data_IF_476902188401
#
_entry.id   IF_476902188401
#
_cell.length_a   1.000
_cell.length_b   1.000
_cell.length_c   1.000
_cell.angle_alpha   90.00
_cell.angle_beta   90.00
_cell.angle_gamma   90.00
#
_symmetry.space_group_name_H-M   'P 1'
#
loop_
_entity.id
_entity.type
_entity.pdbx_description
1 polymer ?
#
# COMPACT_ATOMS: atom_id res chain seq x y z
N UNK A 1 -1.23 28.19 17.48
CA UNK A 1 -2.73 28.28 17.84
C UNK A 1 -3.36 29.78 17.57
N UNK A 2 -2.45 30.14 15.97
CA UNK A 2 -3.35 31.66 15.92
C UNK A 2 -4.40 31.40 14.88
N UNK A 3 -5.47 31.95 15.53
CA UNK A 3 -6.89 31.36 14.55
C UNK A 3 -6.66 32.99 13.03
N UNK A 4 -6.14 31.58 12.19
CA UNK A 4 -6.35 32.12 10.73
C UNK A 4 -7.78 32.68 10.38
N UNK A 5 -8.09 33.97 10.78
CA UNK A 5 -9.50 34.17 10.21
C UNK A 5 -9.70 34.29 8.91
N UNK A 6 -10.43 33.34 8.52
CA UNK A 6 -10.96 33.15 6.85
C UNK A 6 -11.60 34.12 6.11
N UNK A 7 -10.99 35.16 5.80
CA UNK A 7 -12.13 35.89 4.89
C UNK A 7 -12.34 35.22 3.73
N UNK A 8 -13.77 35.60 4.29
CA UNK A 8 -14.61 34.73 2.67
C UNK A 8 -14.42 35.84 2.05
N UNK A 9 -13.71 35.75 0.44
CA UNK A 9 -13.93 35.99 -0.15
C UNK A 9 -15.00 36.03 -1.04
N UNK A 10 -16.17 37.09 -0.94
CA UNK A 10 -17.22 36.84 -1.96
C UNK A 10 -16.84 36.51 -3.60
N UNK A 11 -16.69 34.93 -4.05
CA UNK A 11 -16.56 34.70 -5.04
C UNK A 11 -17.80 35.56 -6.12
N UNK A 12 -17.25 36.31 -6.71
CA UNK A 12 -18.24 36.83 -7.57
C UNK A 12 -18.42 35.75 -8.55
N UNK A 13 -19.67 35.26 -8.19
CA UNK A 13 -20.49 34.02 -9.56
C UNK A 13 -20.39 34.51 -10.78
N UNK A 14 -19.90 33.60 -11.56
CA UNK A 14 -19.76 33.94 -12.97
C UNK A 14 -20.90 33.49 -13.81
N UNK A 15 -22.02 34.71 -13.99
CA UNK A 15 -23.11 34.81 -14.04
C UNK A 15 -22.67 34.37 -15.54
N UNK A 16 -23.09 32.79 -16.09
CA UNK A 16 -22.73 32.33 -17.32
C UNK A 16 -22.57 31.04 -17.37
N UNK A 17 -22.20 30.12 -16.11
CA UNK A 17 -22.05 28.42 -16.08
C UNK A 17 -22.93 27.89 -15.07
N UNK A 18 -24.35 27.78 -15.30
CA UNK A 18 -25.09 27.09 -14.60
C UNK A 18 -24.77 25.44 -13.80
N UNK A 19 -23.06 25.21 -14.66
CA UNK A 19 -22.66 23.68 -14.30
C UNK A 19 -21.70 23.67 -13.25
N UNK A 20 -22.09 22.83 -12.10
CA UNK A 20 -21.29 22.43 -11.15
C UNK A 20 -21.14 21.16 -11.56
N UNK A 21 -19.53 21.05 -10.91
CA UNK A 21 -18.93 19.61 -10.71
C UNK A 21 -18.99 18.49 -9.46
N UNK A 22 -19.09 17.60 -9.40
CA UNK A 22 -18.44 17.10 -8.18
C UNK A 22 -17.05 16.10 -9.18
N UNK A 23 -16.14 15.98 -8.27
CA UNK A 23 -14.87 14.86 -8.49
C UNK A 23 -14.69 14.08 -7.22
N UNK A 24 -14.12 12.84 -7.77
CA UNK A 24 -13.24 12.31 -6.76
C UNK A 24 -12.22 11.85 -7.06
N UNK A 25 -11.23 11.69 -5.75
CA UNK A 25 -9.85 10.99 -6.31
C UNK A 25 -9.72 9.53 -6.33
N UNK A 26 -8.90 8.89 -7.01
CA UNK A 26 -8.19 7.68 -6.40
C UNK A 26 -7.17 6.83 -7.27
N UNK A 27 -6.82 6.05 -6.51
CA UNK A 27 -5.00 5.26 -6.75
C UNK A 27 -5.26 4.02 -7.10
N UNK A 28 -5.18 4.35 -8.83
CA UNK A 28 -5.27 3.21 -9.45
C UNK A 28 -4.32 3.12 -10.24
N UNK A 29 -3.58 2.14 -9.96
CA UNK A 29 -2.15 2.02 -10.10
C UNK A 29 -1.50 1.06 -11.50
N UNK A 30 -1.08 1.45 -12.51
CA UNK A 30 -0.83 0.77 -13.56
C UNK A 30 0.19 -0.16 -13.30
N UNK A 31 0.04 -1.54 -13.45
CA UNK A 31 1.58 -2.62 -13.19
C UNK A 31 1.74 -3.01 -14.55
N UNK A 32 2.81 -2.59 -14.64
CA UNK A 32 3.37 -3.25 -16.20
C UNK A 32 3.93 -4.13 -15.81
N UNK A 33 3.79 -5.05 -17.21
CA UNK A 33 3.74 -6.58 -17.49
C UNK A 33 5.69 -6.88 -17.22
N UNK A 34 6.11 -8.26 -17.93
CA UNK A 34 7.29 -8.49 -17.12
C UNK A 34 8.20 -8.00 -18.44
N UNK A 35 7.70 -7.59 -19.74
CA UNK A 35 8.06 -7.18 -21.15
C UNK A 35 8.74 -5.68 -20.61
N UNK A 36 9.88 -5.23 -21.30
CA UNK A 36 10.65 -4.02 -21.66
C UNK A 36 9.71 -3.30 -22.80
N UNK A 37 8.42 -2.52 -22.44
CA UNK A 37 8.06 -2.40 -22.93
C UNK A 37 8.08 -0.38 -22.88
N UNK A 38 8.39 0.29 -24.11
CA UNK A 38 8.55 1.70 -24.37
C UNK A 38 6.76 2.32 -23.67
N UNK A 39 7.22 3.62 -22.73
CA UNK A 39 6.21 4.48 -22.65
C UNK A 39 5.12 4.74 -23.51
N UNK A 40 5.25 4.71 -24.36
CA UNK A 40 4.50 5.36 -25.81
C UNK A 40 4.02 4.02 -26.20
N UNK A 41 4.18 2.98 -26.29
CA UNK A 41 3.71 2.00 -26.72
C UNK A 41 2.67 1.39 -25.31
N UNK A 42 3.25 1.04 -24.44
CA UNK A 42 2.08 1.02 -23.14
C UNK A 42 0.85 1.95 -23.38
N UNK A 43 1.01 3.25 -23.69
CA UNK A 43 -0.12 4.37 -23.62
C UNK A 43 -0.89 4.26 -24.89
N UNK A 44 -0.09 3.95 -26.06
CA UNK A 44 -0.87 3.60 -26.99
C UNK A 44 -1.90 2.62 -26.99
N UNK A 45 -1.46 1.29 -26.58
CA UNK A 45 -2.47 0.49 -26.47
C UNK A 45 -3.31 0.47 -25.37
N UNK A 46 -3.49 1.13 -23.84
CA UNK A 46 -4.14 1.44 -23.41
C UNK A 46 -5.20 2.43 -23.62
N UNK A 47 -4.89 3.77 -24.53
CA UNK A 47 -6.02 4.36 -24.86
C UNK A 47 -6.40 3.73 -26.40
N UNK A 48 -6.03 2.95 -27.22
CA UNK A 48 -6.48 2.24 -27.87
C UNK A 48 -7.87 1.26 -27.45
N UNK A 49 -7.76 0.41 -26.30
CA UNK A 49 -8.07 -0.66 -25.27
C UNK A 49 -9.25 0.09 -24.43
N UNK A 50 -9.31 1.69 -23.92
CA UNK A 50 -10.41 2.51 -23.87
C UNK A 50 -11.41 3.02 -24.85
N UNK A 51 -11.17 2.98 -25.95
CA UNK A 51 -11.34 3.53 -27.05
C UNK A 51 -12.77 2.10 -27.58
N UNK A 52 -12.09 1.27 -27.63
CA UNK A 52 -12.76 -0.37 -27.83
C UNK A 52 -13.95 -0.56 -26.69
N UNK A 53 -13.96 0.12 -25.22
CA UNK A 53 -14.91 -0.30 -24.65
C UNK A 53 -16.24 0.23 -24.67
N UNK A 54 -17.05 0.21 -24.97
CA UNK A 54 -18.77 0.54 -25.93
C UNK A 54 -19.43 1.56 -24.67
N UNK A 55 -18.57 1.65 -23.91
CA UNK A 55 -19.32 2.90 -22.60
C UNK A 55 -18.76 3.77 -22.38
N UNK A 56 -17.53 4.08 -23.31
CA UNK A 56 -16.35 5.43 -23.14
C UNK A 56 -16.69 5.79 -24.51
N UNK A 57 -17.38 7.03 -24.25
CA UNK A 57 -17.52 7.95 -25.13
C UNK A 57 -16.46 8.71 -26.27
N UNK A 58 -15.85 9.64 -25.14
CA UNK A 58 -14.46 10.22 -26.01
C UNK A 58 -13.39 9.36 -25.50
N UNK A 59 -12.07 9.74 -25.85
CA UNK A 59 -10.99 9.68 -25.72
C UNK A 59 -9.99 10.70 -26.04
N UNK A 60 -9.64 11.38 -24.92
CA UNK A 60 -8.73 12.17 -24.98
C UNK A 60 -7.17 11.60 -24.95
N UNK A 61 -6.53 11.23 -25.61
CA UNK A 61 -5.00 10.49 -25.62
C UNK A 61 -4.47 11.27 -24.22
N UNK A 62 -3.90 12.74 -24.18
CA UNK A 62 -2.87 13.40 -24.16
C UNK A 62 -1.91 12.83 -24.47
N UNK A 63 -0.06 13.74 -24.28
CA UNK A 63 0.87 13.41 -24.31
C UNK A 63 1.57 12.19 -23.50
N UNK A 64 2.22 11.20 -24.34
CA UNK A 64 3.09 10.10 -23.83
C UNK A 64 4.69 11.04 -23.49
N UNK A 65 4.96 12.02 -23.30
CA UNK A 65 6.26 12.78 -23.15
C UNK A 65 7.52 11.62 -22.23
N UNK A 66 8.26 10.47 -22.65
CA UNK A 66 8.82 9.80 -21.75
C UNK A 66 10.12 10.57 -21.32
N UNK A 67 10.46 12.02 -21.38
CA UNK A 67 11.39 13.12 -20.56
C UNK A 67 10.38 13.23 -19.56
N UNK A 68 8.70 13.01 -19.01
CA UNK A 68 8.22 13.38 -17.98
C UNK A 68 7.56 12.31 -17.32
N UNK A 69 7.88 11.37 -18.25
CA UNK A 69 6.96 9.91 -17.96
C UNK A 69 7.74 9.46 -16.38
N UNK A 70 7.15 8.81 -15.38
CA UNK A 70 7.94 8.26 -14.74
C UNK A 70 7.77 7.06 -14.43
N UNK A 71 8.67 6.19 -13.74
CA UNK A 71 8.36 4.79 -13.40
C UNK A 71 8.78 4.56 -11.89
N UNK A 72 8.15 4.23 -11.13
CA UNK A 72 8.51 4.02 -9.80
C UNK A 72 8.04 2.51 -9.19
N UNK A 73 8.11 2.04 -8.38
CA UNK A 73 8.09 0.52 -7.02
C UNK A 73 7.22 0.60 -6.31
N UNK A 74 6.16 -0.31 -6.80
CA UNK A 74 4.93 -0.13 -5.77
C UNK A 74 4.84 -2.10 -5.16
N UNK A 75 4.18 -2.26 -3.79
CA UNK A 75 4.00 -3.24 -3.48
C UNK A 75 2.43 -3.63 -3.39
N UNK A 76 2.60 -4.76 -3.78
CA UNK A 76 1.20 -5.42 -3.45
C UNK A 76 0.75 -5.85 -1.92
N UNK A 77 -0.83 -5.92 -2.04
CA UNK A 77 -1.11 -6.18 -0.95
C UNK A 77 -0.86 -7.11 -0.47
N UNK A 78 -1.24 -7.91 0.83
CA UNK A 78 -0.41 -9.26 1.00
C UNK A 78 -1.19 -10.69 0.92
N UNK A 79 -2.66 -10.36 0.39
CA UNK A 79 -3.18 -12.02 0.62
C UNK A 79 -2.63 -13.08 -0.37
N UNK A 80 -1.78 -12.49 -1.07
CA UNK A 80 -0.77 -12.92 -2.40
C UNK A 80 0.20 -13.09 -1.98
N UNK A 81 1.22 -12.79 -1.25
CA UNK A 81 2.60 -12.54 -0.82
C UNK A 81 2.59 -13.61 -0.24
N UNK A 82 4.43 -14.00 -1.00
CA UNK A 82 4.94 -14.84 0.66
C UNK A 82 5.64 -14.61 1.10
N UNK A 83 5.68 -15.13 2.45
CA UNK A 83 6.34 -14.46 3.20
C UNK A 83 8.07 -14.51 3.28
N UNK A 84 8.33 -15.10 2.50
CA UNK A 84 9.86 -14.73 2.18
C UNK A 84 10.06 -13.85 1.13
N UNK A 85 9.60 -13.66 0.11
CA UNK A 85 9.27 -12.34 -0.76
C UNK A 85 8.44 -11.24 -0.35
N UNK A 86 7.72 -11.17 0.71
CA UNK A 86 7.51 -10.21 1.32
C UNK A 86 8.86 -9.78 2.05
N UNK A 87 9.90 -10.59 2.50
CA UNK A 87 10.39 -10.04 3.61
C UNK A 87 12.24 -9.84 2.87
N UNK A 88 12.15 -10.05 1.99
CA UNK A 88 12.96 -10.16 0.56
C UNK A 88 13.27 -8.81 -0.28
N UNK A 89 11.73 -8.16 0.20
CA UNK A 89 11.89 -6.75 -0.88
C UNK A 89 11.31 -7.16 -2.38
N UNK A 90 11.33 -8.81 -2.73
CA UNK A 90 11.27 -9.23 -4.44
C UNK A 90 9.97 -9.22 -4.23
N UNK A 91 8.76 -9.19 -3.88
CA UNK A 91 7.64 -8.98 -4.03
C UNK A 91 7.35 -7.23 -3.95
N UNK A 92 7.75 -6.99 -5.50
CA UNK A 92 7.17 -5.04 -6.00
C UNK A 92 6.85 -5.65 -7.05
N UNK A 93 6.32 -4.43 -7.84
CA UNK A 93 6.05 -4.21 -9.40
C UNK A 93 6.32 -2.90 -9.92
N UNK A 94 6.71 -2.89 -10.72
CA UNK A 94 7.36 -1.39 -11.52
C UNK A 94 5.61 -0.67 -11.86
N UNK A 95 5.48 0.18 -11.91
CA UNK A 95 4.22 1.21 -12.49
C UNK A 95 4.77 1.87 -13.14
N UNK A 96 3.79 2.58 -13.80
CA UNK A 96 4.09 4.02 -15.21
C UNK A 96 3.19 5.30 -14.61
N UNK A 97 3.94 6.30 -14.45
CA UNK A 97 3.03 7.35 -14.54
C UNK A 97 3.75 8.48 -15.64
N UNK A 98 2.23 8.89 -16.59
CA UNK A 98 2.39 9.39 -17.93
C UNK A 98 2.67 10.52 -17.56
N UNK A 99 3.29 11.63 -18.33
CA UNK A 99 3.38 12.94 -18.20
C UNK A 99 2.01 13.79 -18.15
N UNK A 100 1.51 13.19 -19.49
CA UNK A 100 -0.11 13.83 -19.07
C UNK A 100 -1.42 12.86 -18.89
N UNK A 101 -2.49 13.05 -18.28
CA UNK A 101 -3.27 12.18 -18.34
C UNK A 101 -4.10 11.40 -19.28
N UNK A 102 -4.55 10.16 -19.11
CA UNK A 102 -5.26 10.08 -20.29
C UNK A 102 -6.79 10.35 -20.05
N UNK A 103 -7.86 10.89 -20.98
CA UNK A 103 -9.06 11.70 -20.39
C UNK A 103 -9.78 11.01 -20.84
N UNK A 104 -11.29 10.39 -20.74
CA UNK A 104 -12.21 9.78 -21.83
C UNK A 104 -13.60 10.05 -20.81
N UNK A 105 -14.78 9.90 -21.62
CA UNK A 105 -15.50 10.38 -21.26
C UNK A 105 -16.54 8.94 -20.72
N UNK A 106 -17.30 8.81 -19.99
CA UNK A 106 -17.90 7.38 -19.84
C UNK A 106 -19.50 7.52 -19.48
N UNK A 107 -20.22 7.29 -20.66
CA UNK A 107 -21.92 6.63 -20.27
C UNK A 107 -22.37 5.49 -20.09
N UNK A 108 -22.72 5.03 -19.19
CA UNK A 108 -23.54 4.22 -18.18
C UNK A 108 -24.87 4.52 -17.41
N UNK A 109 -26.11 4.20 -18.07
CA UNK A 109 -27.01 3.98 -17.34
C UNK A 109 -26.69 3.60 -15.79
N UNK A 110 -27.23 4.60 -14.78
CA UNK A 110 -27.13 4.08 -13.49
C UNK A 110 -27.71 2.63 -12.76
N UNK A 111 -29.05 2.26 -13.53
CA UNK A 111 -29.51 1.05 -12.87
C UNK A 111 -28.04 -0.22 -13.46
N UNK A 112 -27.66 0.45 -14.51
CA UNK A 112 -26.25 -0.86 -14.99
C UNK A 112 -25.40 -0.58 -14.08
N UNK A 113 -25.02 0.26 -13.68
CA UNK A 113 -23.49 0.61 -12.61
C UNK A 113 -23.62 -0.41 -11.45
N UNK A 114 -22.01 -0.75 -10.94
CA UNK A 114 -21.94 -1.73 -10.15
C UNK A 114 -22.46 -0.92 -8.54
N UNK A 115 -23.04 -1.71 -7.97
CA UNK A 115 -24.02 -1.77 -6.69
C UNK A 115 -23.41 -1.98 -5.54
N UNK A 116 -22.65 -0.98 -4.54
CA UNK A 116 -21.68 -1.17 -3.72
C UNK A 116 -22.43 -1.04 -2.16
N UNK A 117 -22.65 -2.16 -1.58
CA UNK A 117 -22.90 -1.81 -0.04
C UNK A 117 -24.86 -1.97 -0.15
N UNK A 118 -25.38 -2.01 -1.84
CA UNK A 118 -26.85 -1.78 -1.36
C UNK A 118 -26.93 -0.28 -2.58
N UNK A 119 -26.11 0.66 -2.43
CA UNK A 119 -25.90 1.82 -2.68
C UNK A 119 -26.07 1.49 -4.53
N UNK A 120 -26.70 2.31 -4.72
CA UNK A 120 -27.09 2.58 -6.42
C UNK A 120 -26.44 3.81 -7.12
N UNK A 121 -25.26 4.07 -7.64
CA UNK A 121 -25.17 5.43 -8.72
C UNK A 121 -26.57 5.89 -9.69
N UNK A 122 -27.07 6.85 -8.94
CA UNK A 122 -27.55 8.15 -9.67
C UNK A 122 -27.27 8.81 -11.20
N UNK A 123 -26.15 8.52 -11.18
CA UNK A 123 -25.33 9.47 -12.02
C UNK A 123 -25.31 8.81 -13.82
N UNK A 124 -25.76 9.21 -14.51
CA UNK A 124 -25.02 8.42 -15.82
C UNK A 124 -23.58 8.40 -16.71
N UNK A 125 -23.39 9.76 -16.05
CA UNK A 125 -22.07 10.24 -17.45
C UNK A 125 -20.95 10.71 -16.00
N UNK A 126 -20.02 10.02 -16.76
CA UNK A 126 -18.53 10.77 -16.09
C UNK A 126 -17.34 11.62 -17.13
N UNK A 127 -16.64 12.44 -16.16
CA UNK A 127 -15.45 12.23 -17.10
C UNK A 127 -14.21 11.76 -15.88
N UNK A 128 -13.40 11.15 -16.87
CA UNK A 128 -12.27 10.98 -15.97
C UNK A 128 -10.63 11.15 -16.75
N UNK A 129 -9.99 11.54 -15.66
CA UNK A 129 -8.44 11.91 -15.98
C UNK A 129 -7.73 10.75 -15.29
N UNK A 130 -7.01 10.16 -16.14
CA UNK A 130 -5.36 9.24 -15.42
C UNK A 130 -4.48 8.95 -15.65
N UNK A 131 -3.66 9.19 -14.92
CA UNK A 131 -2.29 9.66 -15.41
C UNK A 131 -1.23 8.15 -15.10
N UNK A 132 -2.27 6.91 -14.69
CA UNK A 132 -1.66 5.86 -14.87
C UNK A 132 -1.15 5.44 -13.28
N UNK A 133 -1.29 5.92 -12.71
CA UNK A 133 -0.75 6.08 -10.83
C UNK A 133 -2.21 6.31 -10.28
N UNK A 134 -2.62 7.24 -10.37
CA UNK A 134 -3.70 8.62 -9.86
C UNK A 134 -4.96 8.71 -11.05
N UNK A 135 -6.19 8.67 -10.83
CA UNK A 135 -7.54 9.25 -11.41
C UNK A 135 -8.37 9.92 -10.68
N UNK A 136 -8.95 11.35 -11.17
CA UNK A 136 -9.96 11.70 -10.68
C UNK A 136 -11.15 11.32 -11.47
N UNK A 137 -12.29 10.75 -11.12
CA UNK A 137 -13.63 11.01 -11.70
C UNK A 137 -14.72 12.29 -11.21
N UNK A 138 -15.33 12.95 -12.10
CA UNK A 138 -16.00 13.79 -11.94
C UNK A 138 -17.28 13.76 -13.03
N UNK A 139 -18.45 14.52 -12.31
CA UNK A 139 -19.46 14.48 -12.72
C UNK A 139 -20.42 15.25 -12.46
N UNK A 140 -21.38 16.01 -13.51
CA UNK A 140 -22.58 17.05 -12.97
C UNK A 140 -23.70 16.61 -12.50
N UNK A 141 -23.70 17.07 -11.46
CA UNK A 141 -24.84 16.13 -10.44
C UNK A 141 -26.00 16.86 -10.52
N UNK A 142 -26.66 16.43 -10.09
CA UNK A 142 -28.56 17.33 -10.59
C UNK A 142 -28.88 18.31 -9.76
N UNK A 143 -28.33 18.63 -8.83
CA UNK A 143 -27.98 19.26 -7.52
C UNK A 143 -26.60 20.31 -7.20
N UNK A 144 -26.36 21.36 -6.64
CA UNK A 144 -25.62 21.55 -5.72
C UNK A 144 -25.04 20.89 -4.59
N UNK A 145 -26.10 21.04 -4.21
CA UNK A 145 -26.04 20.63 -2.63
C UNK A 145 -26.54 19.15 -2.35
N UNK A 146 -27.01 17.91 -3.69
CA UNK A 146 -26.92 16.79 -3.82
C UNK A 146 -26.24 15.52 -3.16
N UNK A 147 -26.57 14.92 -2.17
CA UNK A 147 -26.12 13.73 -1.67
C UNK A 147 -25.52 12.87 -2.73
N UNK A 148 -23.91 12.68 -2.76
CA UNK A 148 -23.93 11.56 -4.18
C UNK A 148 -23.42 10.53 -3.68
N UNK A 149 -24.32 9.10 -4.04
CA UNK A 149 -23.86 8.07 -3.31
C UNK A 149 -21.84 7.57 -3.44
N UNK A 150 -21.66 7.26 -2.12
CA UNK A 150 -20.36 7.07 -2.35
C UNK A 150 -20.01 5.69 -3.40
N UNK A 151 -21.17 5.19 -4.19
CA UNK A 151 -20.44 4.36 -5.06
C UNK A 151 -20.15 4.71 -6.29
N UNK A 152 -20.59 6.39 -6.58
CA UNK A 152 -20.52 7.08 -7.75
C UNK A 152 -19.09 6.78 -8.19
N UNK A 153 -19.00 6.52 -9.25
CA UNK A 153 -17.35 6.57 -10.26
C UNK A 153 -17.43 5.30 -10.71
N UNK A 154 -17.68 4.48 -9.53
CA UNK A 154 -16.89 2.80 -9.39
C UNK A 154 -17.05 2.53 -10.94
N UNK A 155 -17.51 2.71 -12.24
CA UNK A 155 -17.33 2.09 -12.97
C UNK A 155 -16.38 2.36 -14.03
N UNK A 156 -15.58 3.42 -13.91
CA UNK A 156 -14.19 3.87 -14.53
C UNK A 156 -13.31 3.07 -13.34
N UNK A 157 -13.15 2.41 -13.18
CA UNK A 157 -12.44 1.70 -12.19
C UNK A 157 -12.54 0.14 -13.16
N UNK A 158 -13.61 -0.56 -13.50
CA UNK A 158 -14.07 -1.90 -14.07
C UNK A 158 -13.28 -1.14 -15.20
N UNK A 159 -13.46 -0.12 -15.98
CA UNK A 159 -12.93 0.18 -17.69
C UNK A 159 -11.83 0.40 -17.54
N UNK A 160 -11.37 0.61 -16.58
CA UNK A 160 -9.27 1.11 -16.66
C UNK A 160 -9.06 -0.51 -16.46
N UNK A 161 -9.57 -1.32 -15.51
CA UNK A 161 -9.05 -2.61 -15.20
C UNK A 161 -9.14 -3.48 -16.58
N UNK A 162 -10.12 -3.27 -17.38
CA UNK A 162 -10.41 -3.87 -18.69
C UNK A 162 -9.48 -3.19 -19.76
N UNK A 163 -9.30 -2.28 -19.82
CA UNK A 163 -8.59 -1.61 -20.73
C UNK A 163 -7.01 -2.08 -20.24
N UNK A 164 -6.57 -1.85 -19.05
CA UNK A 164 -5.44 -2.55 -18.73
C UNK A 164 -5.51 -4.04 -18.88
N UNK A 165 -6.11 -5.25 -18.55
CA UNK A 165 -5.62 -6.18 -19.15
C UNK A 165 -5.79 -6.54 -20.72
N UNK A 166 -6.65 -5.79 -21.46
CA UNK A 166 -6.74 -5.98 -22.63
C UNK A 166 -5.66 -5.53 -23.65
N UNK A 167 -4.70 -4.28 -23.23
CA UNK A 167 -3.18 -3.71 -22.90
C UNK A 167 -2.16 -4.72 -22.56
N UNK A 168 -2.51 -6.02 -22.25
CA UNK A 168 -1.56 -7.22 -21.38
C UNK A 168 -0.96 -6.49 -19.98
N UNK A 169 -1.96 -5.11 -19.77
CA UNK A 169 -1.17 -4.98 -18.66
C UNK A 169 -2.02 -5.12 -17.35
N UNK A 170 -2.30 -4.75 -15.91
CA UNK A 170 -2.90 -5.04 -14.89
C UNK A 170 -3.09 -4.00 -13.78
N UNK A 171 -3.98 -3.40 -13.50
CA UNK A 171 -4.36 -2.22 -12.38
C UNK A 171 -4.09 -2.87 -10.75
N UNK A 172 -3.43 -2.09 -10.52
CA UNK A 172 -3.38 -2.53 -8.89
C UNK A 172 -4.36 -1.11 -8.41
N UNK A 173 -5.22 -1.59 -7.71
CA UNK A 173 -6.25 -0.55 -6.72
C UNK A 173 -6.07 -0.25 -5.42
N UNK A 174 -5.65 0.94 -4.90
CA UNK A 174 -5.17 0.49 -3.66
C UNK A 174 -6.31 2.18 -2.60
N UNK A 175 -7.34 1.04 -2.68
CA UNK A 175 -8.57 2.10 -1.52
C UNK A 175 -8.29 2.21 -0.38
N UNK A 176 -8.92 3.08 0.38
CA UNK A 176 -8.63 3.59 1.55
C UNK A 176 -8.42 2.51 2.55
N UNK A 177 -8.84 1.49 2.77
CA UNK A 177 -8.21 0.20 3.42
C UNK A 177 -8.28 -0.88 2.86
N UNK A 178 -7.55 -2.03 3.31
CA UNK A 178 -7.93 -2.83 2.76
C UNK A 178 -9.27 -4.11 2.38
N UNK A 179 -10.14 -3.59 3.37
CA UNK A 179 -11.98 -4.04 3.43
C UNK A 179 -12.56 -2.89 2.60
N UNK A 180 -12.41 -1.82 2.14
CA UNK A 180 -13.28 -0.67 1.67
C UNK A 180 -13.25 -1.28 0.22
N UNK A 181 -14.84 -0.88 0.01
CA UNK A 181 -15.17 -1.39 -1.29
C UNK A 181 -15.55 0.10 -1.86
N UNK A 182 -15.08 1.28 -1.66
CA UNK A 182 -15.05 1.87 -2.14
C UNK A 182 -14.17 2.58 -2.69
N UNK A 183 -14.04 2.66 -3.90
CA UNK A 183 -12.50 2.72 -4.67
C UNK A 183 -11.78 3.78 -4.44
N UNK A 184 -12.76 4.96 -4.57
CA UNK A 184 -12.02 6.54 -4.58
C UNK A 184 -12.19 6.88 -3.12
N UNK A 185 -11.20 7.70 -3.07
CA UNK A 185 -11.23 8.97 -2.02
C UNK A 185 -12.89 9.11 -1.43
N UNK A 186 -13.09 9.43 0.31
CA UNK A 186 -13.88 9.52 0.90
C UNK A 186 -14.30 11.19 0.91
N UNK A 187 -13.75 11.60 0.27
CA UNK A 187 -13.76 13.26 0.09
C UNK A 187 -14.06 13.59 -1.35
N UNK A 188 -14.70 14.63 -1.82
CA UNK A 188 -15.10 15.19 -2.71
C UNK A 188 -15.07 16.50 -2.60
N UNK A 189 -15.00 16.96 -4.28
CA UNK A 189 -14.11 18.38 -4.46
C UNK A 189 -15.76 18.53 -4.95
N UNK A 190 -16.25 19.52 -4.49
CA UNK A 190 -17.37 20.66 -5.39
C UNK A 190 -16.50 21.40 -6.17
N UNK A 191 -16.56 21.22 -7.40
CA UNK A 191 -15.73 22.45 -8.36
C UNK A 191 -16.51 23.38 -8.53
N UNK A 192 -15.97 24.41 -8.27
CA UNK A 192 -16.47 26.03 -9.16
C UNK A 192 -15.54 26.67 -9.65
N UNK A 193 -16.33 27.82 -10.32
CA UNK A 193 -15.28 28.25 -11.83
C UNK A 193 -15.08 29.74 -11.55
N UNK A 194 -13.84 30.27 -11.79
CA UNK A 194 -13.27 31.50 -11.76
C UNK A 194 -13.28 32.33 -12.81
N UNK A 195 -13.36 33.28 -13.36
CA UNK A 195 -13.17 34.01 -14.35
C UNK A 195 -12.31 35.17 -14.54
N UNK A 196 -11.84 35.76 -13.10
CA UNK A 196 -10.93 36.54 -13.40
C UNK A 196 -9.41 36.87 -13.57
N UNK A 197 -8.97 37.89 -13.78
CA UNK A 197 -7.60 37.36 -14.36
C UNK A 197 -6.37 37.25 -13.12
N UNK A 198 -6.78 37.74 -11.69
CA UNK A 198 -6.02 37.27 -10.69
C UNK A 198 -5.66 36.18 -10.22
N UNK A 199 -6.75 35.00 -10.38
CA UNK A 199 -6.64 34.23 -9.74
C UNK A 199 -6.07 33.05 -10.06
N UNK A 200 -5.48 31.93 -9.45
CA UNK A 200 -5.07 30.50 -10.32
C UNK A 200 -5.66 29.48 -9.77
N UNK A 201 -5.73 28.98 -8.54
CA UNK A 201 -6.23 27.83 -8.00
C UNK A 201 -6.59 28.27 -6.54
N UNK A 202 -8.03 27.72 -6.02
CA UNK A 202 -7.97 28.05 -4.51
C UNK A 202 -8.97 26.91 -3.84
N UNK A 203 -8.51 26.52 -2.72
CA UNK A 203 -9.28 25.47 -2.21
C UNK A 203 -9.82 26.00 -0.87
N UNK A 204 -10.56 25.16 -0.63
CA UNK A 204 -11.63 25.78 0.58
C UNK A 204 -12.10 24.30 1.62
N UNK A 205 -11.96 24.05 2.65
CA UNK A 205 -12.67 23.06 3.46
C UNK A 205 -14.20 23.17 4.00
N UNK A 206 -15.24 23.33 3.16
CA UNK A 206 -16.10 23.57 3.68
C UNK A 206 -16.79 22.47 5.07
N UNK A 207 -16.35 21.19 4.91
CA UNK A 207 -16.77 19.91 5.91
C UNK A 207 -15.47 18.85 5.75
N UNK A 208 -15.58 17.56 6.48
CA UNK A 208 -15.00 16.58 6.79
C UNK A 208 -15.39 15.95 5.79
N UNK A 209 -15.92 15.81 4.94
CA UNK A 209 -15.98 15.16 3.43
C UNK A 209 -15.99 15.89 2.29
N UNK A 210 -16.27 17.30 1.98
CA UNK A 210 -16.64 18.14 0.92
C UNK A 210 -15.25 19.13 1.19
N UNK A 211 -14.45 19.54 0.05
CA UNK A 211 -13.92 20.27 -0.31
C UNK A 211 -14.13 21.02 -1.65
N UNK A 212 -14.44 22.60 -1.08
CA UNK A 212 -14.36 23.33 -2.78
C UNK A 212 -13.08 23.52 -3.11
N UNK A 213 -12.78 23.28 -4.89
CA UNK A 213 -12.09 23.12 -5.23
C UNK A 213 -12.20 24.12 -6.45
N UNK A 214 -12.06 25.61 -6.22
CA UNK A 214 -12.04 26.82 -8.14
C UNK A 214 -10.84 26.86 -8.07
N UNK A 215 -11.04 26.57 -9.56
CA UNK A 215 -10.50 26.47 -10.74
C UNK A 215 -10.93 27.43 -11.79
N UNK A 216 -9.24 28.03 -12.31
CA UNK A 216 -9.63 29.13 -13.58
C UNK A 216 -10.18 28.59 -14.72
N UNK A 217 -11.40 29.14 -15.19
CA UNK A 217 -11.99 28.89 -16.50
C UNK A 217 -11.77 30.42 -17.61
N UNK A 218 -12.23 30.44 -18.50
CA UNK A 218 -12.86 29.53 -18.88
C UNK A 218 -12.86 28.09 -20.01
N UNK A 219 -14.03 26.85 -19.80
CA UNK A 219 -13.61 25.94 -20.29
C UNK A 219 -14.50 25.44 -21.15
N UNK A 220 -14.56 24.44 -21.88
CA UNK A 220 -15.06 24.29 -23.33
C UNK A 220 -16.30 23.50 -23.08
N UNK A 221 -15.45 21.91 -22.34
CA UNK A 221 -16.45 20.77 -21.57
C UNK A 221 -15.65 20.10 -20.29
N UNK A 222 -16.54 19.46 -20.16
CA UNK A 222 -15.87 18.54 -19.00
C UNK A 222 -15.04 17.84 -19.18
N UNK A 223 -14.60 17.48 -19.81
CA UNK A 223 -12.88 16.78 -19.82
C UNK A 223 -11.84 17.98 -20.00
N UNK A 224 -12.25 19.30 -20.23
CA UNK A 224 -11.34 20.29 -19.39
C UNK A 224 -11.22 20.61 -18.07
N UNK A 225 -12.27 20.55 -17.59
CA UNK A 225 -12.45 20.96 -15.87
C UNK A 225 -12.22 19.79 -15.75
N UNK A 226 -11.96 18.68 -16.13
CA UNK A 226 -11.07 17.02 -15.21
C UNK A 226 -9.69 17.45 -15.13
N UNK A 227 -9.24 17.84 -16.52
CA UNK A 227 -7.66 17.97 -16.80
C UNK A 227 -7.39 18.74 -15.78
N UNK A 228 -7.78 19.99 -15.37
CA UNK A 228 -7.62 21.60 -14.37
C UNK A 228 -7.18 20.93 -13.08
N UNK A 229 -8.62 19.86 -12.37
CA UNK A 229 -8.68 19.58 -11.23
C UNK A 229 -7.65 18.41 -11.32
N UNK A 230 -7.66 17.88 -12.46
CA UNK A 230 -6.36 16.49 -12.40
C UNK A 230 -5.20 16.92 -11.92
N UNK A 231 -4.47 18.72 -12.91
CA UNK A 231 -3.57 19.33 -12.55
C UNK A 231 -3.19 19.75 -11.54
N UNK A 232 -4.14 20.13 -10.51
CA UNK A 232 -3.78 20.96 -9.22
C UNK A 232 -3.43 19.82 -8.34
N UNK A 233 -4.14 18.72 -8.39
CA UNK A 233 -3.89 17.68 -7.45
C UNK A 233 -2.72 16.51 -7.61
N UNK A 234 -2.72 16.35 -8.89
CA UNK A 234 -1.48 15.21 -9.41
C UNK A 234 -0.43 15.04 -8.27
N UNK A 235 0.33 16.20 -8.13
CA UNK A 235 1.44 15.72 -7.81
C UNK A 235 1.25 15.30 -6.35
N UNK A 236 0.55 15.78 -5.29
CA UNK A 236 0.09 15.58 -3.89
C UNK A 236 -0.34 14.52 -4.09
N UNK A 237 -1.32 13.87 -4.92
CA UNK A 237 -2.26 12.56 -5.34
C UNK A 237 -1.10 11.83 -5.69
N UNK A 238 0.14 11.51 -6.60
CA UNK A 238 0.90 10.92 -6.80
C UNK A 238 1.84 10.53 -5.32
N UNK A 239 2.06 11.88 -4.48
CA UNK A 239 2.79 11.44 -3.45
C UNK A 239 2.05 10.68 -2.00
N UNK A 240 0.82 10.88 -2.01
CA UNK A 240 -0.25 9.62 -1.42
C UNK A 240 -0.10 9.00 -1.44
N UNK A 241 -0.26 8.37 -2.99
CA UNK A 241 -0.19 6.85 -3.41
C UNK A 241 0.72 6.19 -2.84
N UNK A 242 2.14 6.82 -3.20
CA UNK A 242 3.37 6.47 -2.61
C UNK A 242 3.58 6.38 -1.51
N UNK A 243 3.00 7.40 -0.33
CA UNK A 243 2.90 6.78 0.77
C UNK A 243 1.99 6.37 1.77
N UNK A 244 0.93 5.74 1.34
CA UNK A 244 0.03 4.38 1.55
C UNK A 244 0.24 3.58 1.03
N UNK A 245 1.23 3.42 -0.09
CA UNK A 245 1.49 2.08 -0.20
C UNK A 245 2.77 1.86 0.40
N UNK A 246 3.45 2.80 1.06
CA UNK A 246 4.62 2.30 1.85
C UNK A 246 4.06 1.85 3.18
N UNK A 247 3.48 2.36 3.90
CA UNK A 247 2.76 2.43 4.74
C UNK A 247 1.67 1.28 5.04
N UNK A 248 1.54 0.61 4.29
CA UNK A 248 0.88 -0.68 3.41
C UNK A 248 1.77 -1.93 4.11
N UNK A 249 2.89 -1.65 3.28
CA UNK A 249 3.93 -2.17 3.52
C UNK A 249 4.76 -2.50 4.48
N UNK A 250 4.81 -1.56 5.09
CA UNK A 250 5.62 -1.58 6.96
C UNK A 250 4.79 -2.79 7.34
N UNK A 251 3.12 -2.02 7.45
CA UNK A 251 2.13 -2.91 8.09
C UNK A 251 2.54 -4.27 8.24
N UNK A 252 2.13 -4.45 6.77
CA UNK A 252 2.01 -6.31 6.46
C UNK A 252 3.28 -6.57 6.57
N UNK A 253 4.97 -6.43 6.52
CA UNK A 253 5.97 -6.74 6.89
C UNK A 253 5.81 -6.88 8.75
N UNK A 254 5.13 -6.49 9.61
CA UNK A 254 4.63 -6.38 11.02
C UNK A 254 4.11 -7.56 10.91
N UNK A 255 2.87 -7.53 10.65
CA UNK A 255 2.18 -8.54 10.95
C UNK A 255 2.64 -10.39 10.58
N UNK A 256 3.86 -10.01 9.36
CA UNK A 256 4.40 -10.85 9.59
C UNK A 256 5.25 -11.52 10.80
N UNK A 257 5.94 -10.36 11.00
CA UNK A 257 6.92 -10.50 12.41
C UNK A 257 6.37 -10.81 13.34
N UNK A 258 4.73 -10.60 13.37
CA UNK A 258 4.16 -10.66 14.63
C UNK A 258 4.12 -12.24 14.69
N UNK A 259 3.65 -12.56 13.51
CA UNK A 259 3.14 -13.90 13.54
C UNK A 259 4.37 -14.57 13.38
N UNK A 260 5.30 -14.66 13.21
CA UNK A 260 7.11 -15.62 12.86
C UNK A 260 7.16 -14.89 14.35
N UNK A 261 6.94 -14.26 15.47
CA UNK A 261 7.65 -13.93 16.83
C UNK A 261 6.46 -15.31 17.70
N UNK A 262 4.89 -14.99 17.22
CA UNK A 262 4.12 -16.37 18.00
C UNK A 262 4.40 -17.58 17.49
N UNK A 263 5.09 -17.86 16.34
CA UNK A 263 5.72 -19.48 15.92
C UNK A 263 7.07 -19.50 16.57
N UNK A 264 7.51 -18.58 16.90
CA UNK A 264 9.03 -18.83 17.63
C UNK A 264 8.91 -18.99 19.07
N UNK A 265 7.60 -17.95 19.62
CA UNK A 265 7.45 -18.25 21.09
C UNK A 265 6.52 -19.93 21.38
N UNK A 266 5.66 -20.03 20.22
CA UNK A 266 4.88 -21.25 19.92
C UNK A 266 5.61 -22.68 20.14
N UNK A 267 7.03 -22.61 19.67
CA UNK A 267 8.00 -23.90 19.93
C UNK A 267 8.36 -23.77 20.73
N UNK A 268 8.91 -22.60 22.24
CA UNK A 268 9.41 -22.64 23.32
C UNK A 268 8.09 -23.60 24.18
N UNK A 269 6.70 -23.22 23.79
CA UNK A 269 5.90 -23.45 24.88
C UNK A 269 5.55 -24.88 24.41
N UNK A 270 5.74 -25.48 23.33
CA UNK A 270 5.87 -26.73 23.16
C UNK A 270 6.77 -27.62 23.85
N UNK A 271 8.31 -27.01 24.02
CA UNK A 271 9.21 -27.80 24.24
C UNK A 271 8.59 -28.02 25.97
N UNK A 272 8.24 -26.83 26.56
CA UNK A 272 7.94 -26.85 28.03
C UNK A 272 7.34 -28.01 28.26
N UNK A 273 5.73 -27.68 27.45
CA UNK A 273 4.45 -28.71 27.85
C UNK A 273 5.58 -30.22 27.45
N UNK A 274 6.37 -30.61 26.42
CA UNK A 274 7.27 -32.12 26.59
C UNK A 274 7.84 -32.05 27.84
N UNK A 275 8.39 -31.03 28.55
CA UNK A 275 9.55 -31.73 29.73
C UNK A 275 8.28 -31.75 31.00
N UNK A 276 7.37 -31.39 30.81
CA UNK A 276 6.08 -32.06 32.00
C UNK A 276 5.81 -33.36 31.62
N UNK A 277 6.07 -33.92 30.74
CA UNK A 277 5.81 -35.37 30.34
C UNK A 277 6.31 -36.50 31.02
N UNK A 278 6.12 -37.63 30.72
CA UNK A 278 7.02 -39.07 32.11
C UNK A 278 8.24 -38.82 31.18
N UNK A 279 9.31 -40.02 31.98
CA UNK A 279 10.89 -40.09 31.33
C UNK A 279 10.38 -40.28 30.01
N UNK A 280 10.32 -41.51 29.35
CA UNK A 280 9.63 -41.95 28.57
C UNK A 280 9.38 -41.44 27.29
N UNK A 281 8.35 -40.63 27.66
CA UNK A 281 7.95 -40.22 26.38
C UNK A 281 8.86 -38.92 26.25
N UNK A 282 9.99 -38.01 26.64
CA UNK A 282 10.82 -37.26 26.93
C UNK A 282 11.59 -37.83 25.75
N UNK A 283 11.93 -38.88 26.09
CA UNK A 283 13.48 -40.31 25.77
C UNK A 283 13.05 -40.15 23.73
N UNK A 284 11.10 -40.78 23.78
CA UNK A 284 10.86 -40.91 22.66
C UNK A 284 11.25 -39.32 21.73
N UNK A 285 10.65 -38.73 22.11
CA UNK A 285 10.68 -37.19 21.78
C UNK A 285 11.87 -36.47 20.95
N UNK A 286 13.40 -36.96 22.32
CA UNK A 286 14.88 -36.26 21.47
C UNK A 286 15.20 -37.29 20.69
N UNK A 287 14.85 -38.70 20.78
CA UNK A 287 15.06 -39.52 19.95
C UNK A 287 14.28 -39.06 18.24
N UNK A 288 13.64 -38.59 18.24
CA UNK A 288 12.59 -38.28 17.22
C UNK A 288 13.17 -36.61 16.49
N UNK A 289 13.61 -35.86 17.40
CA UNK A 289 13.72 -34.76 17.19
C UNK A 289 15.42 -34.64 16.76
N UNK A 290 16.28 -35.41 17.14
CA UNK A 290 17.66 -36.00 16.73
C UNK A 290 17.55 -36.87 15.46
N UNK A 291 16.44 -37.31 15.28
CA UNK A 291 16.42 -37.94 14.11
C UNK A 291 16.42 -37.07 12.79
N UNK A 292 15.20 -36.22 12.87
CA UNK A 292 14.72 -35.18 12.25
C UNK A 292 16.18 -34.23 12.02
N UNK A 293 16.74 -33.71 13.28
CA UNK A 293 18.15 -32.77 12.94
C UNK A 293 18.90 -33.56 11.41
N UNK A 294 19.09 -35.24 12.01
CA UNK A 294 20.26 -35.44 10.50
C UNK A 294 19.21 -35.50 9.91
N UNK A 295 18.11 -35.52 9.35
CA UNK A 295 17.51 -35.47 8.18
C UNK A 295 17.32 -33.62 8.01
N UNK A 296 18.45 -32.95 8.38
CA UNK A 296 18.26 -31.28 8.02
C UNK A 296 16.26 -30.84 8.33
N UNK A 297 15.70 -31.64 8.79
CA UNK A 297 14.09 -30.88 9.61
C UNK A 297 14.38 -30.68 10.86
N UNK A 298 15.70 -30.17 11.23
CA UNK A 298 15.51 -30.27 12.74
C UNK A 298 15.07 -28.75 13.26
N UNK A 299 14.67 -29.21 14.36
CA UNK A 299 13.73 -27.31 15.44
C UNK A 299 14.36 -26.45 15.42
N UNK A 300 16.12 -26.70 15.10
CA UNK A 300 17.01 -25.88 15.61
C UNK A 300 16.99 -25.06 14.66
N UNK A 301 17.05 -25.61 13.25
CA UNK A 301 17.05 -25.48 11.82
C UNK A 301 15.73 -24.50 11.68
N UNK A 302 14.86 -24.61 12.18
CA UNK A 302 13.19 -24.14 11.76
C UNK A 302 13.72 -22.65 12.65
N UNK A 303 13.81 -22.80 14.01
CA UNK A 303 13.79 -21.34 14.43
C UNK A 303 15.19 -20.28 14.50
N UNK A 304 16.71 -21.20 13.82
CA UNK A 304 17.29 -19.91 13.31
C UNK A 304 16.44 -19.45 12.39
N UNK A 305 15.99 -20.49 10.76
CA UNK A 305 15.22 -19.42 9.98
C UNK A 305 14.19 -18.75 10.08
N UNK A 306 13.36 -18.66 11.73
CA UNK A 306 12.48 -17.98 11.99
C UNK A 306 13.57 -16.52 12.56
N UNK A 307 14.49 -16.57 13.29
CA UNK A 307 15.33 -15.80 13.74
C UNK A 307 15.94 -14.75 12.68
N UNK A 308 16.51 -15.43 11.77
CA UNK A 308 17.02 -14.84 11.00
C UNK A 308 15.81 -13.92 9.87
N UNK A 309 14.83 -14.31 9.44
CA UNK A 309 13.50 -14.00 8.64
C UNK A 309 13.10 -13.04 9.73
N UNK A 310 12.77 -12.53 11.28
CA UNK A 310 12.85 -11.77 11.94
C UNK A 310 13.64 -10.51 11.90
N UNK A 311 15.05 -10.78 11.92
CA UNK A 311 16.22 -9.78 11.92
C UNK A 311 15.96 -9.02 10.45
N UNK A 312 15.80 -9.77 9.22
CA UNK A 312 15.39 -9.18 7.75
C UNK A 312 13.81 -8.51 8.09
N UNK A 313 12.97 -9.03 8.71
CA UNK A 313 11.82 -8.60 8.64
C UNK A 313 11.79 -7.02 9.50
N UNK A 314 12.84 -6.81 10.71
CA UNK A 314 13.09 -5.40 11.04
C UNK A 314 13.80 -4.45 10.82
N UNK A 315 15.05 -5.15 9.81
CA UNK A 315 15.75 -4.62 8.80
C UNK A 315 14.94 -4.01 8.01
N UNK A 316 14.21 -4.46 7.61
CA UNK A 316 12.97 -4.02 5.96
C UNK A 316 12.30 -2.61 6.97
N UNK A 317 11.75 -2.73 8.00
CA UNK A 317 10.47 -1.90 8.82
C UNK A 317 11.50 -0.87 8.85
N UNK A 318 12.70 -0.55 9.25
CA UNK A 318 13.68 -0.06 9.32
C UNK A 318 14.00 0.85 8.33
N UNK A 319 14.11 0.46 7.01
CA UNK A 319 14.66 1.08 5.55
C UNK A 319 13.46 2.04 5.20
N UNK A 320 12.08 1.28 5.42
CA UNK A 320 10.76 1.24 5.00
C UNK A 320 9.85 2.60 5.72
N UNK A 321 10.64 2.80 7.01
CA UNK A 321 10.61 3.98 7.99
C UNK A 321 10.85 4.90 7.41
N UNK A 322 12.39 4.47 6.93
CA UNK A 322 13.19 6.53 6.53
C UNK A 322 12.81 6.86 5.21
N UNK A 323 12.24 5.47 4.36
CA UNK A 323 11.34 6.35 2.77
C UNK A 323 10.15 6.62 3.39
N UNK A 324 9.34 6.09 4.27
CA UNK A 324 8.30 6.12 4.85
C UNK A 324 8.55 7.99 5.19
N UNK A 325 9.03 8.48 5.57
CA UNK A 325 9.28 9.62 6.35
C UNK A 325 9.72 10.97 5.19
N UNK A 326 10.99 10.12 4.60
CA UNK A 326 10.93 11.37 3.35
C UNK A 326 10.02 11.76 1.99
N UNK A 327 9.26 10.86 2.02
CA UNK A 327 7.57 10.64 1.03
C UNK A 327 6.97 11.48 1.84
N UNK A 328 6.52 10.96 3.32
CA UNK A 328 5.83 12.08 4.00
C UNK A 328 6.24 13.78 4.01
N UNK A 329 7.55 13.84 4.12
CA UNK A 329 8.17 15.54 3.58
C UNK A 329 7.97 15.49 2.46
N UNK A 330 7.92 15.04 1.05
CA UNK A 330 7.50 15.47 0.28
C UNK A 330 6.59 15.92 -0.31
N UNK A 331 5.37 14.67 0.63
CA UNK A 331 3.63 15.21 0.58
C UNK A 331 3.07 16.24 1.36
N UNK A 332 3.99 16.56 2.44
CA UNK A 332 3.79 17.88 3.66
C UNK A 332 3.98 19.15 2.44
N UNK A 333 5.24 19.01 1.82
CA UNK A 333 5.95 20.28 0.82
C UNK A 333 5.06 20.67 0.52
N UNK A 334 4.36 19.36 -0.67
CA UNK A 334 3.66 19.85 -1.72
C UNK A 334 2.63 20.59 -1.58
N UNK A 335 1.36 19.73 -0.08
CA UNK A 335 0.51 20.42 0.32
C UNK A 335 0.83 21.91 0.54
N UNK A 336 1.78 22.18 1.19
CA UNK A 336 1.97 23.47 1.49
C UNK A 336 2.75 24.45 0.19
N UNK A 337 3.25 23.64 -0.60
CA UNK A 337 3.37 24.47 -1.86
C UNK A 337 2.34 24.66 -3.14
N UNK A 338 0.90 24.22 -2.94
CA UNK A 338 0.46 23.78 -3.81
C UNK A 338 -1.07 24.33 -3.21
N UNK A 339 -0.97 24.91 -1.91
CA UNK A 339 -2.22 25.45 -0.59
C UNK A 339 -3.50 23.92 -1.26
N UNK A 340 -2.94 22.87 -1.27
CA UNK A 340 -3.95 21.73 -1.54
C UNK A 340 -4.04 21.35 0.30
N UNK A 341 -5.74 21.67 0.43
CA UNK A 341 -5.74 20.99 1.90
C UNK A 341 -5.77 19.77 2.43
N UNK A 342 -5.12 18.92 3.71
CA UNK A 342 -5.41 17.31 3.86
C UNK A 342 -6.49 16.56 3.21
N UNK A 343 -6.46 16.85 1.84
CA UNK A 343 -7.03 16.23 0.88
C UNK A 343 -7.89 15.03 1.09
N UNK A 344 -6.54 14.76 1.78
CA UNK A 344 -6.58 12.73 2.01
C UNK A 344 -6.01 12.56 3.35
N UNK A 345 -6.44 13.26 4.30
CA UNK A 345 -6.17 12.97 5.87
C UNK A 345 -6.81 12.14 6.11
N UNK A 346 -8.23 11.66 6.38
CA UNK A 346 -9.44 10.65 6.43
C UNK A 346 -8.92 9.37 5.86
N UNK A 347 -8.68 9.19 4.79
CA UNK A 347 -7.84 8.21 4.10
C UNK A 347 -6.73 7.88 4.21
N UNK A 348 -5.60 9.02 4.99
CA UNK A 348 -4.32 8.23 5.73
C UNK A 348 -4.36 8.07 7.18
N UNK A 349 -5.30 8.76 7.88
CA UNK A 349 -5.06 8.55 9.36
C UNK A 349 -5.12 7.28 10.38
N UNK A 350 -5.48 6.24 9.16
CA UNK A 350 -5.47 4.89 9.74
C UNK A 350 -4.26 4.73 9.85
N UNK A 351 -3.59 4.10 8.80
CA UNK A 351 -2.13 3.47 8.75
C UNK A 351 -0.91 4.37 8.82
N UNK A 352 -0.97 6.19 9.30
CA UNK A 352 -0.35 6.93 9.87
C UNK A 352 -0.02 6.13 11.66
N UNK A 353 -1.09 6.52 11.85
CA UNK A 353 -1.52 5.90 13.52
C UNK A 353 -1.15 5.05 13.70
N UNK A 354 -1.11 3.67 12.42
CA UNK A 354 -0.60 2.37 12.74
C UNK A 354 1.13 2.40 12.69
N UNK A 355 1.25 2.97 11.89
CA UNK A 355 2.80 3.00 11.77
C UNK A 355 3.69 4.08 13.02
N UNK A 356 3.15 5.26 13.15
CA UNK A 356 3.61 5.61 14.36
C UNK A 356 3.58 5.01 15.53
N UNK A 357 2.44 3.93 15.55
CA UNK A 357 2.73 2.90 16.86
C UNK A 357 3.29 1.61 16.86
N UNK A 358 4.05 1.47 15.80
CA UNK A 358 5.02 0.51 15.65
C UNK A 358 5.96 0.13 16.98
N UNK A 359 5.95 -0.70 17.55
CA UNK A 359 6.78 -1.05 18.44
C UNK A 359 8.07 -2.40 18.20
N UNK A 360 9.22 -1.98 17.44
CA UNK A 360 9.61 -3.67 16.83
C UNK A 360 10.25 -4.60 18.50
N UNK A 361 10.08 -3.66 19.72
CA UNK A 361 10.57 -4.36 20.72
C UNK A 361 10.00 -5.75 21.02
N UNK A 362 9.03 -6.20 20.91
CA UNK A 362 7.95 -7.03 20.69
C UNK A 362 9.33 -8.66 20.00
N UNK A 363 9.48 -8.09 18.95
CA UNK A 363 10.32 -9.58 18.17
C UNK A 363 11.48 -8.98 18.45
N UNK A 364 12.11 -7.75 19.61
CA UNK A 364 13.54 -7.86 19.90
C UNK A 364 13.64 -9.07 20.75
N UNK A 365 12.41 -8.40 21.69
CA UNK A 365 12.51 -9.07 22.91
C UNK A 365 12.33 -10.73 23.07
N UNK A 366 11.65 -11.29 21.61
CA UNK A 366 11.59 -12.68 21.03
C UNK A 366 12.56 -13.68 20.69
N UNK A 367 13.35 -12.48 19.69
CA UNK A 367 14.84 -13.62 19.30
C UNK A 367 15.67 -12.80 20.55
N UNK A 368 15.81 -11.86 21.50
CA UNK A 368 16.90 -12.04 22.67
C UNK A 368 16.22 -13.30 23.59
N UNK A 369 15.15 -13.36 23.84
CA UNK A 369 14.98 -14.66 25.10
C UNK A 369 15.34 -16.04 24.58
N UNK A 370 15.45 -16.08 22.60
CA UNK A 370 15.73 -17.26 22.37
C UNK A 370 17.21 -17.54 22.16
N UNK A 371 17.90 -16.37 21.69
CA UNK A 371 19.22 -16.62 21.82
C UNK A 371 19.60 -17.13 22.85
N UNK A 372 19.50 -16.72 24.30
CA UNK A 372 20.00 -16.23 25.32
C UNK A 372 19.93 -18.80 25.58
N UNK A 373 18.47 -18.67 24.97
CA UNK A 373 18.38 -20.27 25.39
C UNK A 373 19.22 -20.87 24.42
N UNK A 374 19.39 -20.77 23.61
CA UNK A 374 20.28 -21.56 23.12
C UNK A 374 21.76 -21.36 22.79
N UNK A 375 22.38 -20.04 23.35
CA UNK A 375 23.34 -20.43 24.04
C UNK A 375 24.04 -21.20 25.20
N UNK A 376 22.71 -21.20 26.16
CA UNK A 376 22.92 -21.85 26.99
C UNK A 376 22.66 -23.79 27.05
N UNK A 377 22.45 -23.68 25.54
CA UNK A 377 22.62 -24.91 25.35
C UNK A 377 23.34 -25.49 24.53
N UNK A 378 24.06 -24.45 23.79
CA UNK A 378 25.57 -25.12 23.43
C UNK A 378 25.96 -25.15 24.44
N UNK A 379 26.46 -24.06 25.11
CA UNK A 379 27.25 -24.08 26.58
C UNK A 379 26.92 -25.29 27.33
N UNK A 380 26.17 -25.81 27.79
CA UNK A 380 25.15 -27.30 28.16
C UNK A 380 25.82 -28.59 27.48
N UNK A 381 25.71 -28.39 26.40
CA UNK A 381 26.41 -29.60 25.05
C UNK A 381 27.57 -29.45 25.38
N UNK A 382 28.37 -28.54 25.27
CA UNK A 382 30.22 -27.97 25.41
C UNK A 382 30.37 -28.73 26.49
N UNK A 383 29.72 -28.52 27.58
CA UNK A 383 30.41 -28.74 28.98
C UNK A 383 29.80 -30.47 28.56
N UNK A 384 28.72 -30.64 28.54
CA UNK A 384 28.09 -32.93 28.61
C UNK A 384 29.17 -33.34 27.58
N UNK A 385 29.47 -32.71 26.39
CA UNK A 385 30.76 -33.41 25.52
C UNK A 385 32.04 -32.92 26.30
N UNK A 386 32.58 -31.74 26.89
CA UNK A 386 33.84 -31.75 27.63
C UNK A 386 34.01 -32.84 28.53
N UNK A 387 32.96 -32.66 29.50
CA UNK A 387 32.96 -33.76 30.40
C UNK A 387 33.05 -35.37 30.31
N UNK A 388 32.37 -35.46 29.16
CA UNK A 388 32.10 -36.98 28.34
C UNK A 388 33.89 -37.32 28.15
N UNK A 389 34.21 -36.80 27.48
CA UNK A 389 35.40 -36.50 26.88
C UNK A 389 36.33 -36.52 27.80
N UNK A 390 36.45 -35.76 29.04
CA UNK A 390 37.08 -35.77 30.07
C UNK A 390 37.15 -37.25 31.11
N UNK A 391 35.62 -37.35 31.00
CA UNK A 391 35.43 -38.95 31.84
C UNK A 391 36.29 -40.14 30.91
N UNK A 392 36.13 -39.83 29.39
CA UNK A 392 37.20 -41.31 28.56
C UNK A 392 38.26 -41.10 29.07
N UNK A 393 38.58 -39.73 28.92
CA UNK A 393 40.15 -39.93 29.04
C UNK A 393 40.24 -40.40 30.45
N UNK A 394 40.10 -39.69 31.27
CA UNK A 394 40.47 -40.35 32.88
C UNK A 394 40.23 -41.32 33.10
N UNK A 395 38.94 -42.21 32.33
CA UNK A 395 39.14 -44.20 32.17
C UNK A 395 40.00 -44.65 31.58
N UNK A 396 40.59 -43.91 30.37
CA UNK A 396 41.47 -44.65 29.50
C UNK A 396 42.99 -44.56 30.52
N UNK A 397 43.37 -43.09 31.27
CA UNK A 397 44.47 -43.23 32.16
C UNK A 397 44.35 -43.72 33.48
N UNK A 398 43.10 -44.00 33.97
CA UNK A 398 43.19 -44.61 35.15
C UNK A 398 43.23 -45.69 34.72
N UNK A 399 42.66 -46.56 33.46
CA UNK A 399 42.39 -48.04 33.39
C UNK A 399 43.68 -48.39 33.18
N UNK A 400 44.68 -47.75 32.18
CA UNK A 400 45.99 -48.08 31.94
C UNK A 400 47.33 -48.13 33.09
N UNK A 401 46.52 -46.93 34.19
CA UNK A 401 47.60 -47.24 35.76
C UNK A 401 46.65 -48.00 37.00
N UNK A 402 45.90 -48.69 36.46
CA UNK A 402 45.52 -49.94 37.59
C UNK A 402 45.98 -51.23 36.80
N UNK A 403 46.41 -51.54 35.83
CA UNK A 403 47.30 -52.64 35.20
C UNK A 403 47.97 -53.37 36.14
N UNK A 404 48.10 -54.01 36.90
CA UNK A 404 48.97 -54.57 37.91
C UNK A 404 50.26 -55.42 37.13
N UNK A 405 51.10 -54.65 37.75
CA UNK A 405 52.21 -55.65 37.10
C UNK A 405 52.58 -56.65 37.90
#
# INVERSE_FOLDING_TARGET
>A
MEQILTERTEVEEVAGSDKHYVARFGSFILRLGPEDTSPEDVHAALVSALGADNRVTVVDKGSANHEWTSQSTFYPSTPKTQPDELLSGASHFHTMRFSDAIMFEVHVPGKNQPVIHGEVPEIDSYFVAWDGCTAVVMWEPESRDGLTSPATGQVAVEILRRACVTSGQSLYVQACSPACQHLFAHREFKVDFWSGEDFDTGFSVEDVRDISLTVKGPFEGGLDVVEAVHDEIKMPAAEFAELKNTARRILDIESSARSMSFELIGHDYETLKRSQEGLYRRLRYFLGDAWMAVRGKGRVRRANLLIASLWLAMANMETLQQVFRDIDRGYQESISRWAVPELFATDLKSEEAEVASLDPHFARAAIEHKTKRMDNRVVVWATIAGAGMGAAVTAVVGGLSAAPK
#
